data_IF_562192336082
#
_entry.id   IF_562192336082
#
_cell.length_a   1.000
_cell.length_b   1.000
_cell.length_c   1.000
_cell.angle_alpha   90.00
_cell.angle_beta   90.00
_cell.angle_gamma   90.00
#
_symmetry.space_group_name_H-M   'P 1'
#
loop_
_entity.id
_entity.type
_entity.pdbx_description
1 polymer ?
#
# COMPACT_ATOMS: atom_id res chain seq x y z
N UNK A 1 -14.30 14.83 15.57
CA UNK A 1 -12.76 15.31 15.50
C UNK A 1 -12.29 14.26 15.67
N UNK A 2 -12.23 13.22 14.95
CA UNK A 2 -11.41 11.62 15.23
C UNK A 2 -9.86 11.75 14.22
N UNK A 3 -9.86 12.33 13.00
CA UNK A 3 -9.13 12.52 11.81
C UNK A 3 -7.45 12.33 11.89
N UNK A 4 -7.32 12.38 13.35
CA UNK A 4 -5.64 12.63 13.45
C UNK A 4 -4.29 11.55 13.68
N UNK A 5 -5.53 10.04 14.01
CA UNK A 5 -4.56 8.96 14.09
C UNK A 5 -3.88 8.08 12.90
N UNK A 6 -4.97 8.18 11.84
CA UNK A 6 -5.73 7.66 10.38
C UNK A 6 -4.55 8.73 9.49
N UNK A 7 -4.32 10.23 9.67
CA UNK A 7 -3.51 11.06 8.89
C UNK A 7 -1.77 10.71 9.40
N UNK A 8 -1.21 9.65 10.33
CA UNK A 8 0.10 9.57 10.67
C UNK A 8 0.19 8.59 9.98
N UNK A 9 -0.71 7.21 10.08
CA UNK A 9 -0.50 5.82 9.27
C UNK A 9 -0.63 5.74 8.09
N UNK A 10 -1.40 6.76 7.39
CA UNK A 10 -1.96 6.81 6.16
C UNK A 10 -0.58 7.49 5.63
N UNK A 11 -0.30 8.22 5.88
CA UNK A 11 1.23 8.78 5.74
C UNK A 11 2.40 8.14 5.71
N UNK A 12 2.71 7.53 6.47
CA UNK A 12 3.77 6.29 6.90
C UNK A 12 3.49 5.53 5.45
N UNK A 13 2.41 4.95 5.22
CA UNK A 13 1.78 3.68 4.67
C UNK A 13 2.23 4.30 2.92
N UNK A 14 1.84 5.18 2.69
CA UNK A 14 2.08 6.23 1.02
C UNK A 14 4.07 6.65 0.85
N UNK A 15 4.35 6.88 1.81
CA UNK A 15 5.58 6.95 1.99
C UNK A 15 6.70 5.82 1.57
N UNK A 16 6.07 4.34 2.48
CA UNK A 16 6.68 2.61 2.33
C UNK A 16 6.25 2.58 0.75
N UNK A 17 5.04 2.55 0.21
CA UNK A 17 4.95 2.21 -1.00
C UNK A 17 5.50 3.28 -2.41
N UNK A 18 6.15 4.69 -2.00
CA UNK A 18 6.39 4.93 -3.10
C UNK A 18 8.41 5.03 -2.81
N UNK A 19 8.44 4.80 -1.84
CA UNK A 19 10.14 4.18 -1.44
C UNK A 19 9.90 2.47 -2.10
N UNK A 20 9.24 1.84 -2.44
CA UNK A 20 8.65 0.58 -2.52
C UNK A 20 9.59 -0.02 -4.09
N UNK A 21 9.15 1.39 -4.98
CA UNK A 21 9.52 1.43 -6.50
C UNK A 21 10.42 0.20 -7.18
N UNK A 22 9.14 -0.51 -7.19
CA UNK A 22 9.15 -1.74 -7.70
C UNK A 22 9.61 -1.97 -9.49
N UNK A 23 8.90 -0.09 -9.75
CA UNK A 23 9.48 -0.35 -11.49
C UNK A 23 10.59 0.51 -11.83
N UNK A 24 11.14 0.88 -10.53
CA UNK A 24 12.30 2.13 -10.67
C UNK A 24 12.13 3.36 -11.55
N UNK A 25 10.50 4.13 -11.25
CA UNK A 25 10.20 4.62 -11.96
C UNK A 25 10.63 6.00 -10.98
N UNK A 26 10.75 6.00 -9.92
CA UNK A 26 11.26 7.08 -8.67
C UNK A 26 9.79 7.41 -7.56
N UNK A 27 9.98 7.64 -6.49
CA UNK A 27 9.05 7.56 -5.61
C UNK A 27 7.74 8.77 -6.02
N UNK A 28 7.90 9.48 -6.89
CA UNK A 28 7.60 10.42 -6.90
C UNK A 28 6.17 10.00 -8.18
N UNK A 29 6.88 9.19 -8.84
CA UNK A 29 5.54 8.19 -9.97
C UNK A 29 4.42 7.74 -9.17
N UNK A 30 4.24 7.47 -8.09
CA UNK A 30 3.64 5.81 -7.63
C UNK A 30 2.24 7.24 -6.52
N UNK A 31 2.13 8.22 -6.73
CA UNK A 31 1.07 8.99 -5.96
C UNK A 31 0.00 9.09 -6.31
N UNK A 32 -0.58 8.06 -7.35
CA UNK A 32 -1.86 7.41 -7.54
C UNK A 32 -1.96 5.91 -6.99
N UNK A 33 -1.11 5.31 -7.06
CA UNK A 33 -1.07 3.82 -6.54
C UNK A 33 -1.13 3.95 -5.12
N UNK A 34 -0.17 4.82 -4.48
CA UNK A 34 -0.27 5.06 -3.12
C UNK A 34 -1.34 5.47 -2.36
N UNK A 35 -2.18 6.27 -3.15
CA UNK A 35 -3.58 6.60 -2.65
C UNK A 35 -4.64 5.39 -2.86
N UNK A 36 -4.31 4.90 -3.79
CA UNK A 36 -5.56 3.40 -3.92
C UNK A 36 -5.06 2.27 -2.91
N UNK A 37 -4.06 2.34 -2.95
CA UNK A 37 -3.19 1.14 -1.95
C UNK A 37 -3.81 0.98 -0.41
N UNK A 38 -3.58 2.72 0.31
CA UNK A 38 -4.06 2.79 1.07
C UNK A 38 -5.32 3.08 1.50
N UNK A 39 -6.38 3.34 0.42
CA UNK A 39 -8.09 3.10 0.83
C UNK A 39 -7.94 1.28 0.81
N UNK A 40 -7.48 0.07 0.03
CA UNK A 40 -7.44 -1.04 -0.13
C UNK A 40 -6.70 -1.40 1.71
N UNK A 41 -6.00 -0.92 2.21
CA UNK A 41 -5.33 -1.48 3.69
C UNK A 41 -6.45 -0.72 4.67
N UNK A 42 -6.94 0.40 4.43
CA UNK A 42 -8.22 0.62 5.32
C UNK A 42 -9.32 -0.59 5.93
N UNK A 43 -8.96 -0.99 4.03
CA UNK A 43 -10.69 -1.84 3.70
C UNK A 43 -10.49 -3.34 3.67
N UNK A 44 -9.19 -3.35 3.66
CA UNK A 44 -8.93 -5.14 4.01
C UNK A 44 -8.06 -5.52 4.91
N UNK A 45 -8.35 -6.81 5.76
CA UNK A 45 -7.32 -6.99 6.94
C UNK A 45 -6.86 -8.08 6.31
N UNK A 46 -6.93 -8.66 5.80
CA UNK A 46 -6.63 -10.51 5.02
C UNK A 46 -5.38 -9.56 4.19
N UNK A 47 -3.83 -10.29 4.66
CA UNK A 47 -2.47 -9.99 3.77
C UNK A 47 -2.71 -10.77 2.06
N UNK A 48 -3.10 -11.79 2.44
CA UNK A 48 -3.62 -12.48 0.89
C UNK A 48 -4.03 -11.47 -0.07
N UNK A 49 -5.42 -11.09 0.40
CA UNK A 49 -6.50 -10.58 -0.90
C UNK A 49 -5.71 -8.97 -0.65
N UNK A 50 -4.79 -8.22 0.27
CA UNK A 50 -4.49 -7.23 0.49
C UNK A 50 -3.24 -6.94 -0.74
N UNK A 51 -2.55 -8.37 -0.96
CA UNK A 51 -1.84 -8.57 -1.66
C UNK A 51 -2.16 -8.65 -2.96
N UNK A 52 -3.16 -9.57 -3.43
CA UNK A 52 -3.92 -9.43 -5.08
C UNK A 52 -4.44 -8.09 -5.35
N UNK A 53 -5.12 -7.00 -4.51
CA UNK A 53 -5.34 -5.95 -4.46
C UNK A 53 -3.80 -5.02 -5.23
N UNK A 54 -3.03 -4.93 -4.13
CA UNK A 54 -1.82 -4.48 -4.22
C UNK A 54 -1.13 -4.95 -5.83
N UNK A 55 -1.15 -5.85 -6.16
CA UNK A 55 -0.75 -6.58 -7.45
C UNK A 55 -1.71 -6.03 -8.66
N UNK A 56 -2.72 -6.12 -8.55
CA UNK A 56 -3.63 -5.07 -9.24
C UNK A 56 -3.41 -3.96 -9.67
N UNK A 57 -3.31 -3.07 -8.47
CA UNK A 57 -3.06 -1.40 -8.76
C UNK A 57 -1.92 -1.27 -9.20
N UNK A 58 -1.07 -2.01 -9.25
CA UNK A 58 0.60 -1.90 -10.01
C UNK A 58 -0.11 -2.59 -11.55
N UNK A 59 -0.35 -3.54 -11.40
CA UNK A 59 -0.80 -4.39 -13.04
C UNK A 59 -1.71 -3.47 -14.33
N UNK A 60 -2.68 -2.66 -13.65
CA UNK A 60 -3.23 -1.51 -14.13
C UNK A 60 -2.51 -0.31 -14.84
N UNK A 61 -1.96 -0.04 -13.46
CA UNK A 61 -1.21 1.41 -13.22
C UNK A 61 0.02 1.51 -15.07
N UNK A 62 0.96 -0.02 -14.76
CA UNK A 62 2.28 -0.43 -15.19
C UNK A 62 2.10 -1.21 -16.81
N UNK A 63 1.04 -2.27 -16.88
CA UNK A 63 0.43 -2.93 -17.57
C UNK A 63 1.83 -3.95 -16.79
N UNK A 64 2.31 -4.60 -16.07
CA UNK A 64 3.11 -5.38 -15.67
C UNK A 64 2.63 -5.88 -14.41
N UNK A 65 2.67 -7.66 -14.31
CA UNK A 65 2.13 -8.12 -13.29
C UNK A 65 3.47 -8.26 -12.47
N UNK A 66 2.97 -7.72 -11.12
CA UNK A 66 4.30 -7.59 -10.01
C UNK A 66 3.99 -9.73 -9.28
N UNK A 67 5.23 -10.03 -8.72
CA UNK A 67 4.89 -11.23 -8.69
C UNK A 67 4.54 -11.04 -7.05
N UNK A 68 3.01 -11.94 -7.23
CA UNK A 68 2.32 -11.95 -5.77
C UNK A 68 3.17 -12.00 -4.80
N UNK A 69 3.82 -12.86 -4.35
CA UNK A 69 4.87 -12.91 -2.80
C UNK A 69 5.70 -11.27 -2.80
N UNK A 70 5.72 -10.88 -3.56
CA UNK A 70 6.01 -9.15 -3.18
C UNK A 70 5.17 -8.62 -2.87
N UNK A 71 3.92 -8.70 -3.37
CA UNK A 71 2.79 -7.93 -2.65
C UNK A 71 2.33 -8.31 -1.65
N UNK A 72 2.33 -9.30 -1.47
CA UNK A 72 2.17 -10.02 -0.06
C UNK A 72 3.19 -9.70 0.78
N UNK A 73 4.21 -9.60 0.68
CA UNK A 73 5.29 -8.85 2.06
C UNK A 73 5.12 -7.46 2.41
N UNK A 74 4.93 -6.87 1.14
CA UNK A 74 4.10 -5.07 1.24
C UNK A 74 2.79 -5.63 1.92
N UNK A 75 1.57 -5.84 1.84
CA UNK A 75 0.30 -6.00 2.56
C UNK A 75 0.89 -6.47 4.38
N UNK A 76 1.44 -7.12 4.50
CA UNK A 76 1.78 -7.69 5.74
C UNK A 76 2.66 -6.19 6.34
N UNK A 77 3.52 -5.99 6.05
CA UNK A 77 3.95 -4.42 6.46
C UNK A 77 2.88 -3.63 6.62
N UNK A 78 2.20 -3.02 5.39
CA UNK A 78 0.64 -2.21 5.79
C UNK A 78 0.05 -2.31 6.54
N UNK A 79 -0.27 -3.74 7.06
CA UNK A 79 -1.37 -4.19 8.01
C UNK A 79 -0.69 -3.76 9.55
N UNK A 80 0.75 -4.18 9.64
CA UNK A 80 1.30 -3.98 10.95
C UNK A 80 1.25 -2.48 11.25
N UNK A 81 1.38 -1.66 10.42
CA UNK A 81 1.41 -0.22 10.51
C UNK A 81 -0.12 0.61 11.18
N UNK A 82 -1.14 -0.35 9.95
CA UNK A 82 -2.31 0.59 10.03
C UNK A 82 -2.57 -0.28 11.31
N UNK A 83 -2.42 -1.53 12.53
CA UNK A 83 -2.61 -2.01 13.58
C UNK A 83 -2.08 -1.28 14.66
N UNK A 84 -1.01 -0.60 14.44
CA UNK A 84 -0.02 -0.07 15.33
C UNK A 84 -0.59 1.32 15.49
N UNK A 85 -1.42 1.53 14.73
CA UNK A 85 -1.64 2.94 15.40
C UNK A 85 -3.22 3.52 15.48
N UNK A 86 -4.04 2.01 15.29
CA UNK A 86 -5.28 1.74 15.52
C UNK A 86 -5.56 1.63 17.38
N UNK A 87 -4.31 0.84 17.86
CA UNK A 87 -4.27 0.74 19.29
C UNK A 87 -3.61 2.05 20.32
#
# INVERSE_FOLDING_TARGET
MIMMKESQAAAQIIHIIKEWDPFQAGPDFYETEAAEIVQAVYTEDDAERLGEAIQTVFEVSFDQTLPLSECKRLAERLLVIKDSSSC
#
